data_IF_287398189833
#
_entry.id   IF_287398189833
#
_cell.length_a   1.000
_cell.length_b   1.000
_cell.length_c   1.000
_cell.angle_alpha   90.00
_cell.angle_beta   90.00
_cell.angle_gamma   90.00
#
_symmetry.space_group_name_H-M   'P 1'
#
loop_
_entity.id
_entity.type
_entity.pdbx_description
1 polymer ?
#
# COMPACT_ATOMS: atom_id res chain seq x y z
N UNK A 1 -8.00 4.43 16.15
CA UNK A 1 -8.79 5.27 15.16
C UNK A 1 -9.38 4.81 14.33
N UNK A 2 -10.65 4.55 13.80
CA UNK A 2 -11.18 3.57 12.89
C UNK A 2 -11.03 4.18 11.19
N UNK A 3 -10.96 3.77 10.19
CA UNK A 3 -11.14 4.12 9.07
C UNK A 3 -12.00 4.79 8.89
N UNK A 4 -12.32 5.84 8.74
CA UNK A 4 -13.26 6.96 8.29
C UNK A 4 -13.28 8.10 9.51
N UNK A 5 -12.63 7.97 10.45
CA UNK A 5 -12.84 9.39 11.41
C UNK A 5 -12.35 10.66 10.46
N UNK A 6 -13.58 11.74 10.23
CA UNK A 6 -13.18 12.74 9.55
C UNK A 6 -12.03 13.36 9.78
N UNK A 7 -11.50 14.21 9.06
CA UNK A 7 -10.09 14.52 9.47
C UNK A 7 -9.85 15.62 10.62
N UNK A 8 -11.34 16.43 10.72
CA UNK A 8 -11.56 17.24 11.46
C UNK A 8 -11.07 17.34 13.01
N UNK A 9 -12.00 15.83 13.83
CA UNK A 9 -12.29 15.32 14.79
C UNK A 9 -10.77 15.02 15.00
N UNK A 10 -10.33 14.03 14.35
CA UNK A 10 -8.87 14.20 14.25
C UNK A 10 -7.78 15.18 14.58
N UNK A 11 -7.90 16.37 13.69
CA UNK A 11 -7.26 17.46 14.85
C UNK A 11 -7.53 18.12 15.63
N UNK A 12 -8.98 18.33 16.22
CA UNK A 12 -9.56 18.77 17.16
C UNK A 12 -8.78 17.63 18.36
N UNK A 13 -8.95 16.57 18.26
CA UNK A 13 -8.42 15.64 19.14
C UNK A 13 -6.72 15.71 19.23
N UNK A 14 -6.07 15.76 18.37
CA UNK A 14 -4.69 16.07 18.19
C UNK A 14 -4.43 17.34 18.90
N UNK A 15 -5.26 18.62 19.07
CA UNK A 15 -5.18 19.80 19.22
C UNK A 15 -5.21 20.09 21.05
N UNK A 16 -5.89 18.84 21.20
CA UNK A 16 -6.96 18.56 22.57
C UNK A 16 -5.79 17.93 23.79
N UNK A 17 -4.80 17.28 22.72
CA UNK A 17 -3.19 16.66 23.29
C UNK A 17 -2.56 17.25 23.28
N UNK A 18 -2.50 18.86 22.75
CA UNK A 18 -1.51 19.41 22.98
C UNK A 18 -0.23 19.10 21.37
N UNK A 19 -1.28 18.69 20.52
CA UNK A 19 -0.07 18.17 19.02
C UNK A 19 -0.68 19.61 18.30
N UNK A 20 -0.67 20.68 18.46
CA UNK A 20 -0.96 21.60 17.38
C UNK A 20 -0.04 22.49 16.83
N UNK A 21 0.11 23.81 15.98
CA UNK A 21 1.17 24.15 15.64
C UNK A 21 2.06 25.15 16.79
N UNK A 22 1.58 25.14 17.85
CA UNK A 22 2.30 25.94 19.02
C UNK A 22 3.12 25.06 19.39
N UNK A 23 2.86 23.34 19.40
CA UNK A 23 3.41 22.73 20.21
C UNK A 23 4.92 22.48 19.79
N UNK A 24 5.73 21.79 20.26
CA UNK A 24 7.06 21.73 20.05
C UNK A 24 7.48 20.88 18.72
N UNK A 25 8.50 21.65 17.97
CA UNK A 25 8.73 20.88 16.62
C UNK A 25 8.46 19.11 16.45
N UNK A 26 8.90 18.51 16.88
CA UNK A 26 8.58 16.93 17.33
C UNK A 26 7.09 16.53 17.04
N UNK A 27 6.20 17.25 18.17
CA UNK A 27 4.82 17.01 18.37
C UNK A 27 4.19 17.75 17.13
N UNK A 28 4.37 19.09 16.75
CA UNK A 28 3.67 19.71 15.44
C UNK A 28 3.87 18.46 14.08
N UNK A 29 5.46 18.28 14.05
CA UNK A 29 5.74 17.20 12.86
C UNK A 29 4.95 15.46 12.77
N UNK A 30 4.47 15.43 14.63
CA UNK A 30 3.69 14.25 14.43
C UNK A 30 2.62 14.06 13.82
N UNK A 31 1.77 15.81 14.41
CA UNK A 31 -0.04 15.92 13.72
C UNK A 31 0.19 15.84 12.41
N UNK A 32 1.27 16.44 12.03
CA UNK A 32 1.38 16.89 10.36
C UNK A 32 1.33 15.47 9.67
N UNK A 33 2.06 14.58 10.22
CA UNK A 33 2.37 12.54 9.81
C UNK A 33 0.71 12.45 9.96
N UNK A 34 0.22 12.25 11.16
CA UNK A 34 -1.17 11.96 10.82
C UNK A 34 -2.21 12.19 9.97
N UNK A 35 -1.79 13.56 9.91
CA UNK A 35 -3.08 14.41 9.01
C UNK A 35 -2.54 14.06 7.49
N UNK A 36 -1.13 14.06 7.13
CA UNK A 36 -1.22 14.01 5.94
C UNK A 36 -1.25 12.17 5.28
N UNK A 37 -0.99 11.65 6.60
CA UNK A 37 -1.10 10.06 5.81
C UNK A 37 -2.76 10.17 5.66
N UNK A 38 -3.81 10.44 6.52
CA UNK A 38 -5.58 10.78 6.21
C UNK A 38 -5.61 11.03 5.33
N UNK A 39 -5.19 12.30 4.59
CA UNK A 39 -5.51 12.53 3.56
C UNK A 39 -5.02 12.70 2.32
N UNK A 40 -3.83 11.74 2.23
CA UNK A 40 -3.20 11.19 1.04
C UNK A 40 -2.02 11.67 0.75
N UNK A 41 -1.64 12.79 1.52
CA UNK A 41 -0.83 14.04 0.90
C UNK A 41 0.96 13.26 1.56
N UNK A 42 1.32 14.21 1.26
CA UNK A 42 3.06 14.39 1.44
C UNK A 42 3.54 14.76 2.75
N UNK A 43 3.77 14.89 3.36
CA UNK A 43 4.87 15.41 4.94
C UNK A 43 5.93 16.53 4.11
N UNK A 44 5.85 17.17 4.32
CA UNK A 44 6.89 18.26 4.24
C UNK A 44 8.50 17.96 4.64
N UNK A 45 9.43 18.25 3.97
CA UNK A 45 10.80 18.61 4.62
C UNK A 45 11.39 18.48 5.69
N UNK A 46 10.87 19.41 6.19
CA UNK A 46 11.19 20.54 7.68
C UNK A 46 10.30 19.39 8.50
N UNK A 47 9.50 18.65 8.08
CA UNK A 47 8.69 18.21 9.27
C UNK A 47 9.26 16.90 9.39
N UNK A 48 9.22 16.51 8.65
CA UNK A 48 10.34 14.96 8.07
C UNK A 48 11.56 14.65 8.53
N UNK A 49 12.68 15.95 8.90
CA UNK A 49 13.66 15.77 9.77
C UNK A 49 13.66 15.82 11.22
N UNK A 50 12.31 16.56 11.96
CA UNK A 50 12.47 16.59 12.67
C UNK A 50 11.97 15.14 13.53
N UNK A 51 11.17 14.26 13.05
CA UNK A 51 10.69 13.17 13.26
C UNK A 51 11.92 12.00 13.23
N UNK A 52 11.81 11.72 14.96
CA UNK A 52 12.60 10.51 15.13
C UNK A 52 12.06 9.48 14.94
N UNK A 53 12.13 8.54 14.20
CA UNK A 53 12.08 7.07 13.83
C UNK A 53 11.80 6.08 15.43
N UNK A 54 12.93 6.34 15.69
CA UNK A 54 13.17 5.79 16.89
C UNK A 54 11.94 5.31 18.21
N UNK A 55 11.19 6.92 17.71
CA UNK A 55 10.46 6.90 18.99
C UNK A 55 8.86 6.52 18.13
N UNK A 56 8.35 6.27 17.48
CA UNK A 56 7.61 6.11 16.65
C UNK A 56 7.64 4.25 16.84
N UNK A 57 5.99 3.83 16.96
CA UNK A 57 5.59 2.87 16.64
C UNK A 57 5.57 1.93 15.67
N UNK A 58 5.04 0.71 14.84
CA UNK A 58 5.51 0.30 13.82
C UNK A 58 4.13 1.17 12.81
N UNK A 59 3.36 1.11 12.97
CA UNK A 59 2.35 2.03 12.64
C UNK A 59 2.87 3.29 11.35
N UNK A 60 2.76 4.01 12.93
CA UNK A 60 3.58 5.41 12.58
C UNK A 60 4.89 5.30 12.24
N UNK A 61 6.21 4.55 11.83
CA UNK A 61 6.88 4.45 10.95
C UNK A 61 6.46 4.28 9.59
N UNK A 62 5.27 2.97 9.54
CA UNK A 62 5.10 2.79 8.01
C UNK A 62 4.23 4.03 7.31
N UNK A 63 3.81 4.84 8.12
CA UNK A 63 2.98 6.22 7.72
C UNK A 63 4.46 7.17 7.36
N UNK A 64 5.27 7.40 8.31
CA UNK A 64 6.46 8.30 8.04
C UNK A 64 7.05 7.73 6.10
N UNK A 65 7.21 6.38 6.10
CA UNK A 65 7.68 5.88 4.89
C UNK A 65 6.41 6.22 3.82
N UNK A 66 5.21 5.95 4.33
CA UNK A 66 4.13 5.81 3.18
C UNK A 66 4.27 7.70 2.59
N UNK A 67 3.91 8.57 3.49
CA UNK A 67 4.42 10.01 3.33
C UNK A 67 5.63 10.30 2.73
N UNK A 68 6.67 9.88 3.04
CA UNK A 68 8.22 9.97 1.99
C UNK A 68 8.14 9.33 0.56
N UNK A 69 7.38 8.23 0.38
CA UNK A 69 7.05 7.53 -0.99
C UNK A 69 6.62 8.68 -1.83
N UNK A 70 5.03 9.32 -1.12
CA UNK A 70 4.20 10.29 -1.39
C UNK A 70 5.83 11.35 -2.49
N UNK A 71 6.32 11.62 -1.50
CA UNK A 71 7.14 12.90 -2.11
C UNK A 71 7.58 12.51 -2.80
N UNK A 72 8.47 11.51 -2.71
CA UNK A 72 9.73 11.06 -3.77
C UNK A 72 9.00 11.05 -4.86
N UNK A 73 7.83 10.34 -5.39
CA UNK A 73 7.08 10.48 -6.81
C UNK A 73 6.56 11.45 -7.02
N UNK A 74 5.98 12.40 -6.14
CA UNK A 74 5.77 13.38 -6.37
C UNK A 74 6.52 14.56 -7.11
N UNK A 75 8.18 13.93 -6.80
CA UNK A 75 9.29 15.33 -7.56
C UNK A 75 10.25 14.18 -8.64
N UNK A 76 9.45 12.89 -9.05
CA UNK A 76 9.73 12.13 -10.05
C UNK A 76 10.63 10.77 -9.84
N UNK A 77 11.40 11.13 -8.37
CA UNK A 77 12.28 10.04 -7.96
C UNK A 77 11.64 8.69 -7.72
N UNK A 78 10.94 7.90 -8.81
CA UNK A 78 10.38 7.01 -8.61
C UNK A 78 11.27 5.52 -8.02
N UNK A 79 12.25 5.22 -8.14
CA UNK A 79 13.24 4.64 -7.12
C UNK A 79 13.29 4.50 -5.85
N UNK A 80 13.30 6.20 -5.49
CA UNK A 80 13.52 6.39 -3.78
C UNK A 80 11.86 5.79 -3.23
N UNK A 81 11.01 6.29 -4.12
CA UNK A 81 9.11 6.03 -3.93
C UNK A 81 9.20 4.24 -3.35
N UNK A 82 10.22 3.71 -4.66
CA UNK A 82 9.74 2.03 -4.31
C UNK A 82 10.65 1.80 -3.02
N UNK A 83 11.24 2.12 -2.65
CA UNK A 83 12.44 1.91 -1.41
C UNK A 83 11.73 2.18 0.08
N UNK A 84 11.13 3.37 -0.41
CA UNK A 84 10.20 4.08 0.93
C UNK A 84 9.07 2.93 1.16
N UNK A 85 8.68 3.12 -0.05
CA UNK A 85 7.16 1.63 0.10
C UNK A 85 7.60 0.51 0.63
N UNK A 86 9.13 0.21 0.31
CA UNK A 86 9.30 -1.50 1.02
C UNK A 86 9.54 -1.33 2.28
N UNK A 87 9.68 -0.15 3.06
CA UNK A 87 10.62 -0.10 3.97
C UNK A 87 8.79 0.48 4.80
N UNK A 88 7.99 0.71 4.68
CA UNK A 88 6.88 1.02 5.11
C UNK A 88 5.96 -0.74 5.09
N UNK A 89 5.90 -1.34 3.96
CA UNK A 89 5.72 -2.24 4.25
C UNK A 89 6.15 -3.24 4.84
N UNK A 90 7.73 -3.15 5.37
CA UNK A 90 8.47 -4.34 6.04
C UNK A 90 7.90 -3.37 7.41
N UNK A 91 7.69 -2.85 7.57
CA UNK A 91 7.06 -2.25 9.30
C UNK A 91 5.76 -2.26 9.60
N UNK A 92 4.92 -2.70 8.35
CA UNK A 92 3.52 -3.53 8.62
C UNK A 92 3.52 -5.05 8.52
N UNK A 93 4.40 -5.88 7.98
CA UNK A 93 4.70 -7.28 7.84
C UNK A 93 4.36 -7.98 8.98
N UNK A 94 4.36 -7.48 10.29
CA UNK A 94 4.23 -8.25 11.66
C UNK A 94 3.03 -7.40 12.47
N UNK A 95 2.18 -6.31 11.65
CA UNK A 95 1.11 -5.98 12.12
C UNK A 95 -0.38 -6.75 11.53
N UNK A 96 -0.93 -7.32 12.08
CA UNK A 96 -1.95 -8.50 11.27
C UNK A 96 -3.17 -6.42 10.99
N UNK A 97 -3.82 -6.88 9.68
CA UNK A 97 -5.18 -5.98 9.43
C UNK A 97 -5.01 -5.54 8.26
N UNK A 98 -5.84 -4.53 7.43
CA UNK A 98 -6.03 -3.68 6.64
C UNK A 98 -5.32 -2.82 5.83
N UNK A 99 -4.33 -2.34 7.19
CA UNK A 99 -3.34 -1.49 6.74
C UNK A 99 -2.12 -1.81 5.56
N UNK A 100 -1.92 -3.54 5.91
CA UNK A 100 -1.33 -4.11 4.46
C UNK A 100 -1.66 -4.26 3.28
N UNK A 101 -3.41 -4.66 2.91
CA UNK A 101 -3.02 -4.09 1.90
C UNK A 101 -3.87 -3.13 1.42
N UNK A 102 -4.10 -2.04 1.97
CA UNK A 102 -3.94 -0.30 1.71
C UNK A 102 -2.99 0.16 1.30
N UNK A 103 -1.30 -0.20 1.41
CA UNK A 103 -0.22 -0.09 1.07
C UNK A 103 0.24 -0.46 0.01
N UNK A 104 -0.34 -1.60 -0.43
CA UNK A 104 -0.20 -2.50 -1.78
C UNK A 104 -1.11 -1.17 -2.98
N UNK A 105 -2.03 -0.64 -2.95
CA UNK A 105 -2.54 -0.09 -3.88
C UNK A 105 -2.07 1.24 -3.66
N UNK A 106 -1.53 1.82 -2.69
CA UNK A 106 -0.86 3.22 -2.48
C UNK A 106 0.35 2.98 -3.41
N UNK A 107 1.02 1.92 -3.23
CA UNK A 107 2.32 1.35 -3.17
C UNK A 107 2.00 1.70 -5.62
N UNK A 108 0.87 0.90 -5.82
CA UNK A 108 0.34 0.87 -6.98
C UNK A 108 0.15 2.19 -8.14
N UNK A 109 -0.73 2.96 -7.62
CA UNK A 109 -0.70 4.55 -7.68
C UNK A 109 0.69 5.37 -7.62
N UNK A 110 1.38 4.83 -6.60
CA UNK A 110 2.84 6.39 -6.47
C UNK A 110 3.69 6.02 -7.54
N UNK A 111 3.94 4.21 -7.95
CA UNK A 111 4.75 3.80 -8.54
C UNK A 111 4.03 3.87 -10.48
N UNK A 112 3.32 4.08 -10.56
CA UNK A 112 2.18 3.91 -11.77
C UNK A 112 2.35 2.45 -12.16
N UNK A 113 3.12 1.52 -11.28
CA UNK A 113 2.78 0.18 -11.38
C UNK A 113 1.84 -0.84 -11.37
N UNK A 114 1.38 -1.11 -12.31
CA UNK A 114 0.19 -2.31 -11.68
C UNK A 114 0.17 -3.62 -10.84
N UNK A 115 0.74 -3.08 -9.94
CA UNK A 115 0.95 -4.24 -8.43
C UNK A 115 0.19 -4.69 -8.40
N UNK A 116 -0.04 -6.45 -8.89
CA UNK A 116 -0.54 -7.34 -8.45
C UNK A 116 -0.43 -7.41 -6.99
N UNK A 117 -1.20 -7.20 -5.94
CA UNK A 117 -1.73 -7.10 -4.55
C UNK A 117 -1.20 -8.62 -3.91
N UNK A 118 -0.85 -9.29 -2.46
CA UNK A 118 -1.03 -10.34 -2.20
C UNK A 118 -1.86 -11.31 -2.49
N UNK A 119 -3.35 -10.96 -2.13
CA UNK A 119 -4.41 -11.59 -2.42
C UNK A 119 -4.52 -12.03 -3.87
N UNK A 120 -4.57 -11.14 -4.60
CA UNK A 120 -4.43 -10.87 -6.45
C UNK A 120 -3.42 -11.98 -6.60
N UNK A 121 -1.98 -12.50 -5.97
CA UNK A 121 -1.03 -13.10 -6.72
C UNK A 121 -1.45 -14.53 -6.08
N UNK A 122 -2.53 -14.51 -5.07
CA UNK A 122 -2.38 -15.65 -4.85
C UNK A 122 -4.02 -16.59 -5.66
N UNK A 123 -5.08 -15.84 -6.04
CA UNK A 123 -5.90 -15.99 -6.99
C UNK A 123 -5.04 -16.16 -8.50
N UNK A 124 -4.30 -15.27 -8.61
CA UNK A 124 -3.48 -15.44 -10.33
C UNK A 124 -2.59 -16.98 -9.61
N UNK A 125 -1.74 -17.29 -9.22
CA UNK A 125 -1.07 -17.94 -8.94
C UNK A 125 -2.24 -19.75 -9.13
N UNK A 126 -3.19 -19.92 -8.55
CA UNK A 126 -4.10 -20.95 -8.94
C UNK A 126 -5.10 -20.42 -10.17
N UNK A 127 -5.04 -19.28 -10.73
CA UNK A 127 -5.63 -19.18 -12.00
C UNK A 127 -4.76 -19.92 -12.88
N UNK A 128 -3.67 -19.44 -12.70
CA UNK A 128 -2.46 -20.20 -13.98
C UNK A 128 -2.18 -21.85 -13.72
N UNK A 129 -2.89 -22.32 -12.51
CA UNK A 129 -2.75 -23.70 -12.52
C UNK A 129 -4.17 -24.22 -13.56
N UNK A 130 -5.06 -23.04 -13.62
CA UNK A 130 -6.64 -24.17 -14.36
C UNK A 130 -7.45 -23.98 -13.65
N UNK A 131 -7.44 -23.71 -12.25
CA UNK A 131 -8.63 -23.77 -11.26
C UNK A 131 -10.08 -22.30 -11.95
N UNK A 132 -11.14 -23.12 -11.93
CA UNK A 132 -12.00 -21.96 -12.24
C UNK A 132 -12.06 -21.34 -10.71
N UNK A 133 -13.48 -20.17 -11.10
CA UNK A 133 -13.46 -19.08 -10.03
C UNK A 133 -14.15 -20.02 -8.58
N UNK A 134 -14.52 -20.72 -9.02
CA UNK A 134 -15.76 -21.78 -7.85
C UNK A 134 -14.33 -22.56 -6.74
N UNK A 135 -13.67 -23.04 -7.93
CA UNK A 135 -12.44 -24.14 -7.30
C UNK A 135 -11.29 -23.02 -6.27
N UNK A 136 -11.32 -21.92 -7.05
CA UNK A 136 -10.46 -20.53 -6.08
C UNK A 136 -10.70 -20.28 -4.90
N UNK A 137 -12.01 -20.02 -5.26
CA UNK A 137 -13.05 -19.92 -3.76
C UNK A 137 -13.22 -21.10 -2.70
N UNK A 138 -13.22 -21.81 -3.27
CA UNK A 138 -13.11 -23.08 -1.98
C UNK A 138 -11.86 -22.98 -0.73
N UNK A 139 -10.49 -23.23 -2.02
CA UNK A 139 -9.58 -23.08 -1.94
C UNK A 139 -9.29 -22.07 -0.84
N UNK A 140 -9.16 -20.66 -1.18
CA UNK A 140 -9.25 -19.31 -0.52
C UNK A 140 -10.21 -19.13 0.83
N UNK A 141 -10.72 -20.09 0.86
CA UNK A 141 -11.98 -19.90 1.76
C UNK A 141 -12.56 -18.40 1.83
N UNK A 142 -13.25 -18.13 0.30
CA UNK A 142 -14.22 -16.67 0.12
C UNK A 142 -15.24 -17.05 -0.96
N UNK A 143 -15.75 -15.91 -1.44
CA UNK A 143 -16.85 -15.95 -2.34
C UNK A 143 -16.69 -16.34 -3.61
N UNK A 144 -17.07 -17.19 -4.38
CA UNK A 144 -16.51 -16.90 -5.64
C UNK A 144 -17.01 -15.03 -6.50
N UNK A 145 -17.84 -14.55 -6.21
CA UNK A 145 -17.81 -13.54 -6.59
C UNK A 145 -16.58 -12.24 -6.08
N UNK A 146 -16.12 -12.66 -4.78
CA UNK A 146 -14.51 -12.23 -4.47
C UNK A 146 -13.54 -12.75 -5.01
N UNK A 147 -13.49 -13.83 -5.60
CA UNK A 147 -12.96 -14.24 -6.81
C UNK A 147 -12.88 -13.48 -7.97
N UNK A 148 -14.18 -13.16 -8.82
CA UNK A 148 -14.17 -12.39 -9.62
C UNK A 148 -13.70 -11.00 -9.74
N UNK A 149 -13.98 -10.35 -8.50
CA UNK A 149 -13.64 -9.47 -8.20
C UNK A 149 -11.82 -8.92 -8.42
N UNK A 150 -11.63 -10.48 -7.73
CA UNK A 150 -9.80 -9.80 -8.05
C UNK A 150 -9.47 -10.28 -9.80
N UNK A 151 -9.99 -11.29 -9.88
CA UNK A 151 -9.79 -11.61 -11.30
C UNK A 151 -9.63 -10.16 -12.40
N UNK A 152 -11.01 -9.76 -12.21
CA UNK A 152 -11.37 -8.16 -13.02
C UNK A 152 -10.13 -7.19 -12.31
N UNK A 153 -9.52 -6.76 -11.17
CA UNK A 153 -8.53 -6.06 -10.72
C UNK A 153 -7.25 -6.60 -11.59
N UNK A 154 -7.08 -8.28 -11.27
CA UNK A 154 -5.67 -8.87 -12.60
C UNK A 154 -5.95 -7.99 -13.74
N UNK A 155 -6.78 -8.78 -14.48
CA UNK A 155 -7.28 -7.93 -15.80
C UNK A 155 -7.07 -6.45 -16.16
N UNK A 156 -7.33 -5.59 -15.10
CA UNK A 156 -7.21 -4.55 -15.63
C UNK A 156 -5.33 -3.85 -15.49
N UNK A 157 -5.37 -4.34 -14.00
CA UNK A 157 -3.46 -4.34 -13.88
C UNK A 157 -3.07 -4.87 -14.90
N UNK A 158 -2.68 -5.96 -15.46
CA UNK A 158 -2.08 -6.79 -16.71
C UNK A 158 -2.26 -6.17 -17.81
N UNK A 159 -3.28 -5.37 -18.00
CA UNK A 159 -4.00 -4.99 -19.33
C UNK A 159 -4.02 -6.48 -20.13
N UNK A 160 -4.69 -7.24 -19.73
CA UNK A 160 -4.82 -8.61 -20.00
C UNK A 160 -6.45 -8.69 -20.71
N UNK A 161 -6.57 -8.96 -21.55
CA UNK A 161 -8.21 -8.91 -22.46
C UNK A 161 -9.31 -9.72 -21.83
N UNK A 162 -8.53 -10.61 -21.26
CA UNK A 162 -9.19 -12.38 -20.96
C UNK A 162 -8.42 -13.19 -19.95
N UNK A 163 -9.27 -13.86 -19.15
CA UNK A 163 -8.56 -14.73 -18.26
C UNK A 163 -7.02 -15.56 -18.63
N UNK A 164 -7.44 -16.31 -19.97
CA UNK A 164 -6.52 -17.12 -20.56
C UNK A 164 -5.02 -15.95 -21.25
N UNK A 165 -5.70 -15.01 -21.46
CA UNK A 165 -4.74 -14.23 -22.15
C UNK A 165 -3.86 -13.60 -20.87
N UNK A 166 -4.17 -12.95 -19.49
CA UNK A 166 -3.79 -13.11 -18.51
C UNK A 166 -2.82 -14.13 -18.30
N UNK A 167 -3.03 -15.45 -18.39
CA UNK A 167 -2.82 -16.57 -17.88
C UNK A 167 -1.19 -16.63 -19.00
N UNK A 168 -1.31 -17.12 -20.27
CA UNK A 168 -0.10 -16.80 -21.28
C UNK A 168 0.41 -15.88 -21.00
N UNK A 169 0.40 -14.96 -21.02
CA UNK A 169 1.37 -13.50 -20.54
C UNK A 169 1.93 -13.78 -19.55
N UNK A 170 1.54 -14.26 -18.31
CA UNK A 170 2.12 -14.39 -16.82
C UNK A 170 3.05 -15.49 -17.25
N UNK A 171 2.75 -16.81 -17.33
CA UNK A 171 3.46 -17.70 -17.81
C UNK A 171 4.64 -17.51 -18.93
N UNK A 172 4.42 -16.50 -19.89
CA UNK A 172 5.65 -16.61 -20.72
C UNK A 172 6.81 -15.38 -20.02
N UNK A 173 6.07 -14.59 -19.25
CA UNK A 173 6.55 -13.75 -18.28
C UNK A 173 7.71 -14.48 -17.38
N UNK A 174 7.11 -15.18 -16.57
CA UNK A 174 8.11 -16.39 -15.79
C UNK A 174 8.87 -17.31 -16.32
N UNK A 175 8.91 -18.05 -17.80
CA UNK A 175 9.66 -18.48 -18.22
C UNK A 175 11.10 -17.58 -18.82
N UNK A 176 10.34 -16.48 -19.52
CA UNK A 176 11.75 -15.56 -19.57
C UNK A 176 12.09 -15.44 -18.21
N UNK A 177 12.31 -15.14 -17.28
CA UNK A 177 12.64 -14.77 -16.14
C UNK A 177 13.76 -15.99 -15.40
N UNK A 178 12.96 -17.05 -15.83
CA UNK A 178 13.78 -18.01 -15.75
C UNK A 178 15.19 -18.53 -16.19
N UNK A 179 14.74 -18.07 -17.41
CA UNK A 179 16.36 -18.09 -18.47
C UNK A 179 17.28 -17.05 -18.34
N UNK A 180 16.71 -16.24 -17.31
CA UNK A 180 18.03 -15.18 -17.21
C UNK A 180 18.46 -14.98 -15.53
N UNK A 181 18.22 -16.32 -15.01
CA UNK A 181 18.24 -16.59 -13.91
C UNK A 181 19.53 -17.34 -13.82
#
# INVERSE_FOLDING_TARGET
MDAGTPVDEIRDFLTKIGFDEHATSHRRAYACLILSDHDGLSLPMSDREVIDLGLLDAPDRARFHLAAAREAARVGHGTAAAVELSKSRAYLLHWPGRIASSLDQVAATILDTPSVTPAQQKVLNLLLEGLSNEDIAHQLRISPRTVAVHVQALLRNTAARSRTDLAVRELRRRFTALNHA
#
